data_IF_902892657994
#
_entry.id   IF_902892657994
#
_cell.length_a   1.000
_cell.length_b   1.000
_cell.length_c   1.000
_cell.angle_alpha   90.00
_cell.angle_beta   90.00
_cell.angle_gamma   90.00
#
_symmetry.space_group_name_H-M   'P 1'
#
loop_
_entity.id
_entity.type
_entity.pdbx_description
1 polymer ?
#
# COMPACT_ATOMS: atom_id res chain seq x y z
N UNK A 1 10.86 -1.99 -8.63
CA UNK A 1 10.57 -1.38 -6.88
C UNK A 1 9.54 -0.53 -7.27
N UNK A 2 8.69 -0.75 -6.08
CA UNK A 2 7.21 -0.33 -5.83
C UNK A 2 7.72 0.47 -4.47
N UNK A 3 6.56 1.31 -4.72
CA UNK A 3 6.73 2.27 -3.23
C UNK A 3 5.12 2.58 -3.41
N UNK A 4 4.77 1.92 -2.43
CA UNK A 4 3.44 2.97 -2.26
C UNK A 4 3.21 3.64 -1.13
N UNK A 5 2.18 5.08 -1.50
CA UNK A 5 1.71 5.83 -0.15
C UNK A 5 0.60 5.43 0.95
N UNK A 6 0.94 6.09 1.91
CA UNK A 6 -0.02 5.55 3.24
C UNK A 6 -1.42 5.45 1.95
N UNK A 7 -1.66 6.64 2.27
CA UNK A 7 -3.18 6.46 1.24
C UNK A 7 -3.48 5.04 0.47
N UNK A 8 -2.72 5.04 -0.42
CA UNK A 8 -2.29 3.44 -1.42
C UNK A 8 -2.54 2.27 -0.21
N UNK A 9 -2.09 2.21 0.84
CA UNK A 9 -2.77 1.08 1.81
C UNK A 9 -3.86 1.26 2.98
N UNK A 10 -4.35 2.58 2.88
CA UNK A 10 -5.58 2.88 3.53
C UNK A 10 -6.61 2.08 2.68
N UNK A 11 -6.95 2.28 1.47
CA UNK A 11 -7.63 2.05 -0.03
C UNK A 11 -7.50 0.55 0.22
N UNK A 12 -6.74 -0.28 0.28
CA UNK A 12 -6.22 -1.84 -0.17
C UNK A 12 -6.62 -2.45 0.90
N UNK A 13 -6.62 -1.92 2.20
CA UNK A 13 -6.93 -2.25 3.62
C UNK A 13 -8.37 -2.17 4.37
N UNK A 14 -9.02 -1.20 3.90
CA UNK A 14 -10.19 -1.04 3.80
C UNK A 14 -11.21 -1.52 2.61
N UNK A 15 -10.66 -1.95 1.61
CA UNK A 15 -11.46 -2.34 0.69
C UNK A 15 -12.61 -1.83 0.07
N UNK A 16 -11.90 -0.63 -0.17
CA UNK A 16 -12.40 0.43 -1.13
C UNK A 16 -12.81 -0.15 -2.55
N UNK A 17 -13.70 0.51 -3.55
CA UNK A 17 -13.70 0.47 -5.28
C UNK A 17 -12.40 0.53 -5.60
N UNK A 18 -11.38 1.48 -4.95
CA UNK A 18 -10.17 1.74 -5.56
C UNK A 18 -9.16 0.53 -4.91
N UNK A 19 -9.38 -0.31 -4.16
CA UNK A 19 -8.18 -1.02 -3.73
C UNK A 19 -7.40 -1.89 -4.71
N UNK A 20 -8.31 -2.45 -5.74
CA UNK A 20 -7.50 -3.37 -6.58
C UNK A 20 -6.59 -2.30 -7.41
N UNK A 21 -6.00 -0.77 -7.54
CA UNK A 21 -5.37 0.01 -7.90
C UNK A 21 -3.95 -0.42 -6.98
N UNK A 22 -3.91 -0.75 -6.03
CA UNK A 22 -2.82 -0.97 -5.26
C UNK A 22 -2.71 -2.36 -4.73
N UNK A 23 -3.48 -2.90 -5.03
CA UNK A 23 -2.90 -5.00 -4.69
C UNK A 23 -1.74 -5.38 -5.36
N UNK A 24 -1.72 -5.10 -6.58
CA UNK A 24 -0.52 -5.92 -7.57
C UNK A 24 0.56 -4.99 -7.17
N UNK A 25 1.08 -4.12 -6.64
CA UNK A 25 1.80 -3.66 -6.45
C UNK A 25 2.20 -3.71 -4.91
N UNK A 26 1.75 -3.88 -3.39
CA UNK A 26 1.47 -4.69 -2.20
C UNK A 26 1.74 -5.97 -2.24
N UNK A 27 1.10 -6.51 -3.05
CA UNK A 27 1.43 -8.13 -2.81
C UNK A 27 2.52 -8.68 -3.87
N UNK A 28 3.16 -7.82 -4.85
CA UNK A 28 4.68 -8.09 -4.94
C UNK A 28 5.41 -7.98 -4.14
N UNK A 29 5.77 -8.50 -2.77
CA UNK A 29 6.37 -8.40 -2.00
C UNK A 29 8.26 -8.28 -2.12
N UNK A 30 8.52 -9.13 -2.73
CA UNK A 30 9.87 -9.38 -3.79
C UNK A 30 10.54 -7.64 -3.88
N UNK A 31 9.56 -6.91 -4.60
CA UNK A 31 9.43 -5.74 -5.29
C UNK A 31 8.98 -4.49 -4.06
N UNK A 32 8.82 -4.52 -3.29
CA UNK A 32 8.03 -3.37 -2.72
C UNK A 32 8.86 -3.00 -1.41
N UNK A 33 8.92 -1.50 -0.99
CA UNK A 33 9.61 -1.50 -0.61
C UNK A 33 8.44 -0.38 0.44
N UNK A 34 8.50 -0.42 1.56
CA UNK A 34 7.56 -0.05 2.70
C UNK A 34 8.25 1.02 3.39
N UNK A 35 7.46 2.59 3.66
CA UNK A 35 8.71 3.47 4.20
C UNK A 35 8.42 3.21 5.48
N UNK A 36 8.95 2.96 6.64
CA UNK A 36 7.92 3.24 8.27
C UNK A 36 7.28 4.35 8.52
N UNK A 37 7.41 5.56 7.87
CA UNK A 37 6.49 6.68 7.91
C UNK A 37 5.68 6.42 7.74
N UNK A 38 5.52 5.67 6.41
CA UNK A 38 3.75 5.61 5.71
C UNK A 38 3.19 4.00 6.60
N UNK A 39 3.65 3.50 7.42
CA UNK A 39 2.88 2.79 8.49
C UNK A 39 2.51 3.34 9.45
N UNK A 40 3.57 4.65 9.95
CA UNK A 40 3.32 5.50 11.10
C UNK A 40 1.68 6.30 10.37
N UNK A 41 1.91 6.67 9.12
CA UNK A 41 0.93 7.78 9.24
C UNK A 41 -0.83 6.75 9.04
N UNK A 42 -0.45 5.51 9.22
CA UNK A 42 -2.10 5.15 9.15
C UNK A 42 -2.42 4.08 10.56
N UNK A 43 -1.19 4.43 11.49
CA UNK A 43 -1.49 3.84 12.41
C UNK A 43 -2.10 4.87 13.71
#
# INVERSE_FOLDING_TARGET
>A
MNVVDSSGWLEYFTGTNRANLYAEAIEKTESLLVPSLSLIEIF
#
